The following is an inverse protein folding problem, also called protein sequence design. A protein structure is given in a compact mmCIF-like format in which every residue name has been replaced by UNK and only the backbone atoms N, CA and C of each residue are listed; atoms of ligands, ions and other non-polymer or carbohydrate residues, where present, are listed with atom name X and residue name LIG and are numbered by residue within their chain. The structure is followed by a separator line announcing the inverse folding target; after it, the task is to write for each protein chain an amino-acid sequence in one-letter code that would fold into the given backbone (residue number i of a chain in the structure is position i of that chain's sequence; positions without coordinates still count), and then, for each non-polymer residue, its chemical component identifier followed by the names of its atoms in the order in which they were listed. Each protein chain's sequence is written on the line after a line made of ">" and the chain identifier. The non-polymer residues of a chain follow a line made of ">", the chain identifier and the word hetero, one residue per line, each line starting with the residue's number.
data_IF_103713575324
#
_entry.id   IF_103713575324
#
_cell.length_a   1.000
_cell.length_b   1.000
_cell.length_c   1.000
_cell.angle_alpha   90.00
_cell.angle_beta   90.00
_cell.angle_gamma   90.00
#
_symmetry.space_group_name_H-M   'P 1'
#
loop_
_entity.id
_entity.type
_entity.pdbx_description
1 polymer ?
#
# COMPACT_ATOMS: atom_id res chain seq x y z
N UNK A 1 6.28 -4.67 20.78
CA UNK A 1 7.29 -3.89 19.51
C UNK A 1 7.41 -4.55 17.92
N UNK A 2 6.19 -3.88 17.66
CA UNK A 2 5.60 -4.26 16.11
C UNK A 2 6.52 -3.10 15.47
N UNK A 3 7.70 -4.09 14.78
CA UNK A 3 8.53 -3.11 14.04
C UNK A 3 8.16 -2.67 12.67
N UNK A 4 8.50 -1.19 12.48
CA UNK A 4 8.43 -0.85 11.18
C UNK A 4 7.46 0.29 10.28
N UNK A 5 6.92 0.49 11.15
CA UNK A 5 6.38 2.32 11.33
C UNK A 5 7.33 3.11 11.22
N UNK A 6 8.63 3.30 10.64
CA UNK A 6 9.15 4.37 10.61
C UNK A 6 9.08 5.64 9.59
N UNK A 7 8.16 6.35 10.48
CA UNK A 7 7.49 7.43 9.81
C UNK A 7 6.05 7.39 8.12
N UNK A 8 6.04 7.67 9.12
CA UNK A 8 4.62 8.52 7.85
C UNK A 8 4.59 9.76 7.94
N UNK A 9 5.05 10.24 6.56
CA UNK A 9 4.83 11.90 6.26
C UNK A 9 3.35 12.26 7.01
N UNK A 10 3.84 13.94 6.96
CA UNK A 10 2.52 14.58 7.17
C UNK A 10 1.73 14.92 6.02
N UNK A 11 0.41 14.64 6.08
CA UNK A 11 -0.39 14.78 5.22
C UNK A 11 -0.69 13.41 4.50
N UNK A 12 -0.27 12.61 5.02
CA UNK A 12 -0.64 10.65 4.46
C UNK A 12 -1.75 10.30 4.50
N UNK A 13 -2.73 10.14 3.11
CA UNK A 13 -3.50 9.80 3.06
C UNK A 13 -3.77 8.15 2.76
N UNK A 14 -4.48 7.22 3.34
CA UNK A 14 -4.61 5.93 3.00
C UNK A 14 -6.14 5.94 2.10
N UNK A 15 -6.31 4.96 1.54
CA UNK A 15 -6.97 4.33 0.91
C UNK A 15 -7.13 3.00 0.53
N UNK A 16 -8.22 2.09 0.38
CA UNK A 16 -8.24 0.93 -0.24
C UNK A 16 -8.68 0.84 -1.29
N UNK A 17 -7.46 0.36 -1.70
CA UNK A 17 -7.38 0.32 -3.82
C UNK A 17 -7.77 -1.71 -3.79
N UNK A 18 -8.34 -1.82 -5.29
CA UNK A 18 -7.95 -3.28 -6.05
C UNK A 18 -6.26 -3.39 -6.56
N UNK A 19 -5.83 -4.00 -5.70
CA UNK A 19 -4.14 -4.24 -7.43
C UNK A 19 -4.04 -6.17 -7.11
N UNK A 20 -4.58 -6.07 -8.52
CA UNK A 20 -4.09 -7.89 -8.91
C UNK A 20 -5.38 -8.54 -8.57
N UNK A 21 -6.29 -7.73 -8.76
CA UNK A 21 -7.40 -8.54 -7.73
C UNK A 21 -7.73 -8.73 -6.43
N UNK A 22 -6.67 -8.37 -5.56
CA UNK A 22 -6.28 -8.25 -4.27
C UNK A 22 -6.43 -7.54 -3.47
N UNK A 23 -7.01 -7.16 -2.24
CA UNK A 23 -7.44 -5.65 -1.68
C UNK A 23 -6.49 -5.46 -1.34
N UNK A 24 -5.66 -3.99 -1.23
CA UNK A 24 -4.54 -3.34 -1.11
C UNK A 24 -4.80 -2.10 -0.32
N UNK A 25 -4.11 -1.63 0.65
CA UNK A 25 -4.06 -0.01 0.89
C UNK A 25 -2.57 0.73 0.41
N UNK A 26 -3.39 1.58 -0.18
CA UNK A 26 -2.39 3.08 -0.90
C UNK A 26 -2.07 4.04 0.07
N UNK A 27 -0.83 4.31 0.31
CA UNK A 27 -0.60 5.54 1.26
C UNK A 27 -0.11 6.41 0.10
N UNK A 28 -0.94 7.53 0.24
CA UNK A 28 0.00 8.76 -0.92
C UNK A 28 -0.21 9.95 0.22
N UNK A 29 0.67 11.20 -1.09
CA UNK A 29 0.23 12.66 -0.35
C UNK A 29 -0.04 13.45 -1.83
N UNK A 30 0.25 14.78 -1.53
CA UNK A 30 -0.01 15.81 -2.28
C UNK A 30 1.09 14.97 -3.66
N UNK A 31 2.25 14.87 -3.02
CA UNK A 31 3.58 14.67 -3.96
C UNK A 31 3.58 13.18 -4.31
N UNK A 32 2.47 12.42 -4.40
CA UNK A 32 2.15 11.40 -4.80
C UNK A 32 2.20 9.87 -3.93
N UNK A 33 2.31 8.83 -4.33
CA UNK A 33 2.22 7.60 -3.70
C UNK A 33 3.72 7.30 -3.37
N UNK A 34 3.14 6.87 -2.14
CA UNK A 34 4.38 6.50 -1.27
C UNK A 34 4.71 5.16 -0.66
N UNK A 35 3.29 4.44 -0.35
CA UNK A 35 3.81 3.02 -0.60
C UNK A 35 2.21 1.98 -0.57
N UNK A 36 2.40 1.08 -0.90
CA UNK A 36 1.11 -0.08 -0.56
C UNK A 36 1.34 -1.13 -0.07
N UNK A 37 0.69 -1.55 0.95
CA UNK A 37 0.44 -2.69 1.56
C UNK A 37 -0.77 -3.87 0.96
N UNK A 38 -0.46 -4.98 0.16
CA UNK A 38 -1.01 -5.63 -0.53
C UNK A 38 -1.34 -6.51 0.50
N UNK A 39 -2.54 -7.10 0.25
CA UNK A 39 -3.07 -8.12 1.30
C UNK A 39 -3.79 -9.01 0.44
N UNK A 40 -2.95 -10.45 0.07
CA UNK A 40 -3.27 -11.46 -0.32
C UNK A 40 -3.61 -12.46 0.57
N UNK A 41 -5.57 -12.71 0.27
CA UNK A 41 -6.37 -13.03 0.33
C UNK A 41 -6.42 -15.03 -0.36
N UNK A 42 -6.92 -15.94 0.58
CA UNK A 42 -6.77 -17.26 -0.18
C UNK A 42 -8.35 -17.54 0.56
N UNK A 43 -9.63 -17.52 0.39
CA UNK A 43 -11.11 -16.95 0.60
C UNK A 43 -11.39 -15.98 1.79
N UNK A 44 -11.37 -16.39 2.88
CA UNK A 44 -11.24 -15.36 4.02
C UNK A 44 -10.17 -15.06 4.88
N UNK A 45 -9.25 -15.61 4.37
CA UNK A 45 -7.83 -15.03 5.24
C UNK A 45 -6.61 -14.62 4.56
N UNK A 46 -6.06 -13.74 5.33
CA UNK A 46 -5.04 -12.96 4.35
C UNK A 46 -3.63 -14.30 4.61
N UNK A 47 -3.88 -14.54 3.55
CA UNK A 47 -1.66 -15.42 3.02
C UNK A 47 -0.90 -14.82 3.37
N UNK A 48 -0.81 -13.80 2.84
CA UNK A 48 0.23 -12.87 2.87
C UNK A 48 0.32 -11.41 2.66
N UNK A 49 0.79 -10.62 3.21
CA UNK A 49 1.15 -9.05 3.29
C UNK A 49 2.43 -8.56 2.77
N UNK A 50 2.39 -7.97 1.59
CA UNK A 50 3.46 -7.21 0.99
C UNK A 50 3.83 -6.09 1.10
N UNK A 51 5.00 -5.67 1.40
CA UNK A 51 4.84 -3.64 1.67
C UNK A 51 5.73 -3.11 0.27
N UNK A 52 4.85 -3.12 -0.51
CA UNK A 52 5.76 -1.77 -1.97
C UNK A 52 6.16 -0.71 -1.83
N UNK A 53 6.92 -0.26 -1.15
CA UNK A 53 7.59 1.15 -1.08
C UNK A 53 8.48 1.54 -2.39
N UNK A 54 9.02 0.47 -3.39
CA UNK A 54 10.25 0.63 -4.54
C UNK A 54 9.49 2.09 -5.42
N UNK A 55 9.50 3.21 -5.42
CA UNK A 55 9.42 3.96 -6.19
C UNK A 55 9.12 3.47 -8.12
N UNK A 56 9.83 3.01 -8.49
CA UNK A 56 9.81 2.47 -10.02
C UNK A 56 8.77 1.78 -10.08
N UNK A 57 7.96 0.95 -9.15
CA UNK A 57 6.89 -0.07 -9.01
C UNK A 57 5.63 1.07 -8.78
N UNK A 58 6.08 2.12 -7.71
CA UNK A 58 4.50 2.70 -7.41
C UNK A 58 4.38 3.67 -8.44
N UNK A 59 5.48 4.08 -9.56
CA UNK A 59 4.81 5.19 -10.27
C UNK A 59 3.88 4.31 -11.50
N UNK A 60 3.85 3.22 -11.50
CA UNK A 60 2.70 2.66 -12.82
C UNK A 60 1.19 2.70 -11.93
N UNK A 61 1.12 2.63 -10.83
CA UNK A 61 -0.31 3.26 -10.25
C UNK A 61 -0.85 4.07 -10.27
N UNK A 62 -1.80 4.46 -10.91
CA UNK A 62 -2.28 5.88 -11.18
C UNK A 62 -3.88 5.26 -9.65
N UNK A 63 -3.39 6.64 -9.03
CA UNK A 63 -4.80 6.72 -7.72
C UNK A 63 -6.19 6.77 -8.64
N UNK A 64 -7.09 6.27 -8.78
CA UNK A 64 -8.00 6.76 -9.37
C UNK A 64 -9.26 6.78 -8.44
#
# INVERSE_FOLDING_TARGET
>A
MVGGMRFFPEGMQAKIIQLNGQPAIIGYTEKGIYGVILLEFVGTHIRNVYSIINPDKLKHLIPS
#
